data_IF_667064979924
#
_entry.id   IF_667064979924
#
_cell.length_a   1.000
_cell.length_b   1.000
_cell.length_c   1.000
_cell.angle_alpha   90.00
_cell.angle_beta   90.00
_cell.angle_gamma   90.00
#
_symmetry.space_group_name_H-M   'P 1'
#
loop_
_entity.id
_entity.type
_entity.pdbx_description
1 polymer ?
#
# COMPACT_ATOMS: atom_id res chain seq x y z
N UNK A 1 4.13 0.50 16.38
CA UNK A 1 5.62 1.43 15.99
C UNK A 1 4.55 2.06 14.92
N UNK A 2 4.03 3.64 14.40
CA UNK A 2 4.53 4.65 13.52
C UNK A 2 5.46 4.59 12.90
N UNK A 3 5.55 4.27 11.69
CA UNK A 3 6.59 4.98 11.21
C UNK A 3 6.53 5.68 9.61
N UNK A 4 7.05 6.53 9.16
CA UNK A 4 7.55 7.62 7.83
C UNK A 4 8.85 7.00 7.22
N UNK A 5 8.64 6.67 5.94
CA UNK A 5 9.87 6.71 5.56
C UNK A 5 9.74 7.27 3.72
N UNK A 6 10.23 7.95 3.37
CA UNK A 6 10.69 8.49 2.40
C UNK A 6 10.59 7.47 0.64
N UNK A 7 9.76 7.30 0.06
CA UNK A 7 10.01 6.19 -0.74
C UNK A 7 11.39 6.77 -1.57
N UNK A 8 10.67 7.19 -2.67
CA UNK A 8 11.16 7.96 -4.08
C UNK A 8 11.57 9.38 -4.18
N UNK A 9 12.24 10.23 -5.07
CA UNK A 9 11.48 11.27 -5.04
C UNK A 9 9.61 11.57 -5.39
N UNK A 10 9.55 12.65 -4.40
CA UNK A 10 8.45 13.25 -4.18
C UNK A 10 7.11 11.71 -3.79
N UNK A 11 7.81 10.76 -3.90
CA UNK A 11 7.00 9.56 -2.93
C UNK A 11 7.53 9.05 -1.26
N UNK A 12 5.89 9.22 -0.43
CA UNK A 12 6.18 9.06 0.96
C UNK A 12 5.46 8.16 1.37
N UNK A 13 5.98 7.04 2.45
CA UNK A 13 5.17 5.87 2.81
C UNK A 13 5.05 6.36 4.34
N UNK A 14 4.03 5.57 4.81
CA UNK A 14 3.36 5.70 6.25
C UNK A 14 2.86 4.25 6.90
N UNK A 15 3.52 3.56 7.60
CA UNK A 15 3.28 2.78 8.14
C UNK A 15 2.11 2.31 9.43
N UNK A 16 1.81 1.76 9.73
CA UNK A 16 1.30 1.56 10.99
C UNK A 16 0.08 0.75 11.00
N UNK A 17 -0.37 0.38 12.30
CA UNK A 17 -1.57 -0.94 12.47
C UNK A 17 -2.58 -1.16 11.63
N UNK A 18 -3.26 0.67 11.16
CA UNK A 18 -4.23 0.14 10.34
C UNK A 18 -4.07 0.12 8.85
N UNK A 19 -2.70 0.77 8.22
CA UNK A 19 -2.66 0.57 6.85
C UNK A 19 -1.36 0.82 6.66
N UNK A 20 -1.04 0.30 5.73
CA UNK A 20 0.48 0.90 4.61
C UNK A 20 -0.48 2.07 3.87
N UNK A 21 0.14 3.04 3.71
CA UNK A 21 -0.16 4.06 2.59
C UNK A 21 1.09 4.33 2.04
N UNK A 22 0.93 4.97 0.75
CA UNK A 22 1.72 5.57 -0.22
C UNK A 22 1.46 6.67 -0.60
N UNK A 23 1.43 7.63 -0.36
CA UNK A 23 1.46 8.95 -1.12
C UNK A 23 2.25 9.87 -1.85
N UNK A 24 1.81 10.37 -2.93
CA UNK A 24 2.69 10.98 -3.96
C UNK A 24 2.07 12.43 -4.21
N UNK A 25 3.53 13.32 -4.39
CA UNK A 25 3.47 14.93 -4.77
C UNK A 25 2.60 14.83 -6.01
N UNK A 26 3.02 14.45 -6.89
CA UNK A 26 2.46 14.56 -8.78
C UNK A 26 1.70 12.66 -8.57
N UNK A 27 0.43 12.71 -9.32
CA UNK A 27 0.24 11.58 -9.58
C UNK A 27 1.17 10.25 -10.28
N UNK A 28 1.11 9.68 -10.33
CA UNK A 28 2.11 8.29 -10.41
C UNK A 28 1.05 7.34 -11.84
N UNK A 29 1.36 7.16 -12.74
CA UNK A 29 0.91 6.01 -13.23
C UNK A 29 0.92 4.72 -12.63
N UNK A 30 -0.14 3.59 -12.12
CA UNK A 30 -0.35 2.80 -11.87
C UNK A 30 -0.72 1.80 -12.54
N UNK A 31 -0.41 0.27 -12.23
CA UNK A 31 -1.31 -0.74 -12.65
C UNK A 31 -1.15 -1.28 -11.34
N UNK A 32 -2.94 -2.27 -11.33
CA UNK A 32 -3.32 -2.40 -9.97
C UNK A 32 -4.39 -3.46 -10.43
N UNK A 33 -4.52 -4.36 -9.71
CA UNK A 33 -5.16 -5.74 -9.09
C UNK A 33 -6.27 -5.06 -8.29
N UNK A 34 -6.35 -3.89 -7.50
CA UNK A 34 -6.67 -3.63 -6.21
C UNK A 34 -8.89 -3.77 -6.46
N UNK A 35 -8.76 -3.73 -4.90
CA UNK A 35 -9.95 -3.50 -5.32
C UNK A 35 -11.03 -1.96 -5.45
N UNK A 36 -10.41 -1.20 -5.27
CA UNK A 36 -10.98 0.31 -6.09
C UNK A 36 -9.47 0.66 -6.92
N UNK A 37 -9.84 1.61 -7.81
CA UNK A 37 -8.51 1.70 -9.08
C UNK A 37 -8.09 1.15 -9.42
N UNK A 38 -8.73 -0.75 -9.51
CA UNK A 38 -7.80 -1.21 -10.64
C UNK A 38 -7.80 -1.31 -12.09
N UNK A 39 -7.09 -1.59 -12.51
CA UNK A 39 -6.67 -1.55 -14.11
C UNK A 39 -5.15 -0.61 -14.14
N UNK A 40 -5.04 -0.46 -15.25
CA UNK A 40 -3.98 1.01 -15.84
C UNK A 40 -4.71 2.60 -15.51
N UNK A 41 -4.18 3.19 -14.76
CA UNK A 41 -4.68 4.41 -14.44
C UNK A 41 -3.52 5.21 -13.35
N UNK A 42 -4.10 6.57 -12.90
CA UNK A 42 -3.35 7.27 -12.04
C UNK A 42 -3.67 7.26 -10.69
N UNK A 43 -2.65 7.85 -9.69
CA UNK A 43 -3.09 8.01 -8.30
C UNK A 43 -2.18 8.66 -7.61
N UNK A 44 -2.36 9.16 -6.29
CA UNK A 44 -1.82 10.63 -5.79
C UNK A 44 -1.60 9.80 -4.28
N UNK A 45 -2.33 8.87 -3.79
CA UNK A 45 -2.79 7.35 -2.60
C UNK A 45 -2.69 6.16 -3.41
N UNK A 46 -2.03 5.43 -2.25
CA UNK A 46 -1.95 3.97 -2.55
C UNK A 46 -2.06 3.52 -1.03
N UNK A 47 -3.47 3.20 -0.86
CA UNK A 47 -3.72 2.76 0.70
C UNK A 47 -4.03 0.60 0.15
N UNK A 48 -3.40 0.10 1.03
CA UNK A 48 -2.79 -1.31 1.59
C UNK A 48 -4.11 -1.12 3.12
N UNK A 49 -5.20 -1.36 2.93
CA UNK A 49 -5.63 -1.57 4.37
C UNK A 49 -5.95 -2.85 5.08
N UNK A 50 -5.19 -2.60 6.78
CA UNK A 50 -5.53 -3.69 7.21
C UNK A 50 -7.23 -4.05 7.64
N UNK A 51 -7.44 -5.56 7.42
CA UNK A 51 -9.07 -6.01 7.77
C UNK A 51 -8.87 -7.45 8.77
N UNK A 52 -9.71 -7.62 8.93
CA UNK A 52 -9.77 -9.18 9.63
C UNK A 52 -10.07 -10.18 8.76
N UNK A 53 -9.77 -11.44 8.65
CA UNK A 53 -9.48 -12.27 8.29
C UNK A 53 -10.96 -12.86 7.45
N UNK A 54 -12.13 -12.52 8.10
CA UNK A 54 -13.32 -12.97 8.02
C UNK A 54 -14.38 -11.75 7.67
N UNK A 55 -13.67 -10.78 7.36
CA UNK A 55 -14.72 -9.29 6.60
C UNK A 55 -15.28 -10.02 5.78
N UNK A 56 -16.58 -9.85 5.60
CA UNK A 56 -17.64 -9.99 4.80
C UNK A 56 -17.38 -8.86 3.50
N UNK A 57 -16.95 -9.51 2.41
CA UNK A 57 -16.60 -9.04 0.99
C UNK A 57 -17.88 -7.54 0.58
N UNK A 58 -19.14 -7.49 1.10
CA UNK A 58 -19.99 -6.50 1.01
C UNK A 58 -19.40 -5.17 2.31
N UNK A 59 -19.08 -5.42 2.90
CA UNK A 59 -18.52 -4.80 4.17
C UNK A 59 -17.11 -4.11 3.54
N UNK A 60 -16.21 -4.99 3.36
CA UNK A 60 -14.87 -4.95 2.64
C UNK A 60 -14.52 -3.58 1.92
N UNK A 61 -15.21 -3.54 1.43
CA UNK A 61 -15.60 -1.97 -0.16
C UNK A 61 -15.68 -1.25 0.34
N UNK A 62 -16.70 -0.96 1.30
CA UNK A 62 -17.11 0.31 2.07
C UNK A 62 -16.14 0.93 3.43
N UNK A 63 -14.75 0.16 3.37
CA UNK A 63 -14.53 0.47 4.70
C UNK A 63 -13.16 1.30 4.37
N UNK A 64 -12.92 1.53 2.70
CA UNK A 64 -11.81 2.19 2.13
C UNK A 64 -12.24 3.70 2.05
N UNK A 65 -13.33 3.78 1.21
CA UNK A 65 -13.51 5.77 1.50
C UNK A 65 -14.07 6.58 2.67
N UNK A 66 -14.28 5.49 3.52
CA UNK A 66 -14.30 6.51 5.24
C UNK A 66 -12.63 6.29 6.22
N UNK A 67 -12.02 5.92 5.28
CA UNK A 67 -10.53 5.60 6.00
C UNK A 67 -9.38 6.67 5.07
N UNK A 68 -10.04 6.64 4.01
CA UNK A 68 -9.54 8.03 3.01
C UNK A 68 -9.31 9.33 3.27
N UNK A 69 -10.67 9.30 3.37
CA UNK A 69 -11.96 10.65 4.12
C UNK A 69 -10.90 11.04 5.50
N UNK A 70 -10.75 10.48 6.61
CA UNK A 70 -10.31 9.89 8.08
C UNK A 70 -8.87 10.67 7.82
N UNK A 71 -8.14 10.09 7.11
CA UNK A 71 -6.87 10.21 7.04
C UNK A 71 -6.72 11.27 6.18
N UNK A 72 -7.39 11.79 5.68
CA UNK A 72 -7.47 13.43 4.54
C UNK A 72 -6.40 12.83 2.81
N UNK A 73 -6.28 11.67 2.44
CA UNK A 73 -5.50 11.66 1.59
C UNK A 73 -5.90 12.08 -0.01
N UNK A 74 -5.08 12.11 -0.70
CA UNK A 74 -5.13 12.75 -2.18
C UNK A 74 -6.15 11.91 -3.29
N UNK A 75 -6.76 12.31 -3.60
CA UNK A 75 -7.19 11.71 -5.02
C UNK A 75 -6.52 11.87 -6.09
N UNK A 76 -6.91 10.92 -7.08
CA UNK A 76 -6.76 9.65 -7.17
C UNK A 76 -6.34 8.99 -6.51
N UNK A 77 -6.83 7.69 -6.14
CA UNK A 77 -6.41 6.58 -5.35
C UNK A 77 -6.47 5.27 -5.54
N UNK A 78 -6.07 4.35 -5.01
CA UNK A 78 -6.11 2.76 -5.26
C UNK A 78 -5.97 2.47 -3.84
N UNK A 79 -6.99 1.57 -4.04
CA UNK A 79 -7.32 0.48 -2.38
C UNK A 79 -7.62 -0.48 -2.79
N UNK A 80 -6.07 -1.44 -1.63
CA UNK A 80 -6.27 -2.52 -1.56
C UNK A 80 -6.68 -2.83 -0.11
N UNK A 81 -7.16 -4.23 -0.06
CA UNK A 81 -7.10 -4.60 1.84
C UNK A 81 -6.02 -5.81 1.53
N UNK A 82 -5.83 -6.12 3.12
CA UNK A 82 -4.67 -7.18 3.33
C UNK A 82 -5.05 -7.59 4.78
N UNK A 83 -5.47 -8.83 4.75
CA UNK A 83 -5.51 -9.10 6.59
C UNK A 83 -3.81 -9.44 7.24
N UNK A 84 -2.75 -9.15 6.53
CA UNK A 84 -1.48 -9.59 6.89
C UNK A 84 -1.36 -8.40 7.69
N UNK A 85 -0.51 -8.50 8.52
CA UNK A 85 -0.30 -7.24 9.98
C UNK A 85 1.02 -5.97 9.14
N UNK A 86 -0.08 -4.88 8.39
CA UNK A 86 0.24 -3.82 7.96
C UNK A 86 1.86 -2.79 8.62
N UNK A 87 1.51 -3.11 10.00
CA UNK A 87 2.72 -2.70 10.80
C UNK A 87 4.09 -3.66 11.02
N UNK A 88 3.99 -4.68 10.12
CA UNK A 88 5.23 -5.45 9.50
C UNK A 88 5.74 -4.97 8.28
N UNK A 89 5.16 -4.11 7.69
CA UNK A 89 5.70 -4.17 5.79
C UNK A 89 6.96 -3.83 6.29
N UNK A 90 7.32 -4.52 5.04
CA UNK A 90 9.05 -4.21 5.14
C UNK A 90 9.33 -3.36 3.38
N UNK A 91 10.42 -2.44 3.69
CA UNK A 91 10.91 -1.06 2.67
C UNK A 91 12.00 -1.49 2.09
N UNK A 92 12.30 -1.46 0.74
CA UNK A 92 13.53 -1.97 0.31
C UNK A 92 13.55 -0.83 -0.80
N UNK A 93 14.49 -0.16 -1.66
CA UNK A 93 15.27 0.65 -2.61
C UNK A 93 16.32 -0.11 -2.96
N UNK A 94 15.92 -0.07 -4.46
CA UNK A 94 17.16 -0.43 -5.26
C UNK A 94 17.47 0.85 -6.16
N UNK A 95 18.79 0.65 -6.61
CA UNK A 95 19.55 1.99 -7.74
C UNK A 95 19.97 1.60 -9.17
N UNK A 96 20.08 1.30 -10.04
CA UNK A 96 20.31 0.71 -11.58
C UNK A 96 20.18 1.65 -12.78
N UNK A 97 21.52 1.37 -13.42
CA UNK A 97 20.82 2.09 -14.99
C UNK A 97 20.09 3.46 -15.04
N UNK A 98 20.44 4.30 -13.88
CA UNK A 98 19.62 5.72 -14.16
C UNK A 98 18.42 5.37 -13.41
N UNK A 99 17.82 4.37 -13.33
CA UNK A 99 16.89 3.66 -12.43
C UNK A 99 16.74 3.84 -10.83
N UNK A 100 15.56 4.40 -10.51
CA UNK A 100 15.03 3.81 -8.52
C UNK A 100 14.21 3.24 -8.71
N UNK A 101 14.06 2.08 -7.83
CA UNK A 101 12.99 1.41 -7.71
C UNK A 101 13.14 1.16 -5.76
N UNK A 102 11.26 0.99 -5.88
CA UNK A 102 11.22 1.28 -4.07
C UNK A 102 9.74 0.35 -4.06
N UNK A 103 10.47 -0.90 -3.12
CA UNK A 103 9.20 -1.74 -2.83
C UNK A 103 8.96 -1.70 -1.18
N UNK A 104 7.55 -1.76 -1.27
CA UNK A 104 6.62 -1.80 0.48
C UNK A 104 5.76 -3.13 0.30
N UNK A 105 5.99 -3.86 0.93
CA UNK A 105 6.15 -5.02 0.85
C UNK A 105 4.99 -6.03 2.53
N UNK A 106 3.71 -6.36 2.32
CA UNK A 106 3.00 -6.84 3.28
C UNK A 106 3.20 -8.08 3.05
N UNK A 107 3.36 -8.97 4.03
CA UNK A 107 3.28 -10.33 4.19
C UNK A 107 2.63 -11.09 5.33
N UNK A 108 1.25 -11.58 4.89
CA UNK A 108 1.18 -12.85 5.38
C UNK A 108 0.87 -13.93 5.62
N UNK A 109 2.38 -13.92 6.31
CA UNK A 109 2.95 -15.50 6.30
C UNK A 109 2.12 -16.39 7.48
N UNK A 110 1.05 -17.27 7.45
CA UNK A 110 0.73 -18.21 7.94
C UNK A 110 2.07 -19.34 8.57
N UNK A 111 3.25 -19.66 7.23
CA UNK A 111 4.35 -20.44 7.55
C UNK A 111 5.66 -19.52 6.38
N UNK A 112 6.59 -19.35 7.55
CA UNK A 112 7.06 -18.30 6.89
C UNK A 112 8.88 -19.08 5.63
N UNK A 113 8.44 -18.79 4.78
CA UNK A 113 9.42 -19.50 3.81
C UNK A 113 10.33 -18.23 2.97
N UNK A 114 11.25 -18.24 2.94
CA UNK A 114 11.74 -16.80 2.08
C UNK A 114 11.46 -17.17 0.56
N UNK A 115 10.93 -15.93 -0.27
CA UNK A 115 10.38 -15.79 -1.40
C UNK A 115 11.83 -15.29 -2.25
N UNK A 116 12.50 -16.23 -3.08
CA UNK A 116 13.60 -15.64 -4.15
C UNK A 116 14.46 -16.16 -3.50
N UNK A 117 14.31 -16.75 -2.34
CA UNK A 117 16.13 -17.68 -1.83
C UNK A 117 16.62 -18.38 -3.49
N UNK A 118 17.63 -18.36 -3.31
CA UNK A 118 18.77 -18.45 -4.17
C UNK A 118 18.18 -20.21 -4.28
#
# INVERSE_FOLDING_TARGET
MSGRARGIDGVEVTVDREAVVVTARAPLTVVSSALVGGGLGRARAIVNLHVRKDVAPAEAAALLPGFVARRGLPGPWVGLLTSAWTEKAELARASGEGLEAFAVVTVGLGNRVAAGAP
#
